data_IF_855408618394
#
_entry.id   IF_855408618394
#
_cell.length_a   1.000
_cell.length_b   1.000
_cell.length_c   1.000
_cell.angle_alpha   90.00
_cell.angle_beta   90.00
_cell.angle_gamma   90.00
#
_symmetry.space_group_name_H-M   'P 1'
#
loop_
_entity.id
_entity.type
_entity.pdbx_description
1 polymer ?
#
# COMPACT_ATOMS: atom_id res chain seq x y z
N UNK A 1 -27.48 15.11 32.98
CA UNK A 1 -28.83 14.86 31.92
C UNK A 1 -28.18 15.01 30.65
N UNK A 2 -27.80 14.87 29.14
CA UNK A 2 -27.61 15.65 28.56
C UNK A 2 -27.47 14.04 27.42
N UNK A 3 -28.38 14.61 25.98
CA UNK A 3 -28.48 13.70 24.85
C UNK A 3 -28.95 12.64 24.80
N UNK A 4 -30.45 11.75 24.99
CA UNK A 4 -31.06 11.00 24.71
C UNK A 4 -31.68 11.18 23.43
N UNK A 5 -31.56 12.48 22.51
CA UNK A 5 -32.45 12.89 21.81
C UNK A 5 -31.89 12.54 19.96
N UNK A 6 -30.76 11.77 19.92
CA UNK A 6 -30.08 12.22 18.95
C UNK A 6 -30.95 10.77 18.08
N UNK A 7 -31.60 11.23 16.92
CA UNK A 7 -32.98 10.58 16.45
C UNK A 7 -31.96 9.34 15.70
N UNK A 8 -32.22 7.81 16.41
CA UNK A 8 -31.93 6.57 15.79
C UNK A 8 -31.52 6.80 14.40
N UNK A 9 -30.13 7.09 14.04
CA UNK A 9 -29.80 7.00 12.63
C UNK A 9 -29.94 5.79 12.19
N UNK A 10 -31.13 5.78 10.95
CA UNK A 10 -31.39 4.52 10.10
C UNK A 10 -30.48 3.62 9.73
N UNK A 11 -30.33 2.76 9.36
CA UNK A 11 -29.54 1.26 9.33
C UNK A 11 -28.44 1.86 7.79
N UNK A 12 -29.33 2.46 6.75
CA UNK A 12 -28.57 3.07 5.68
C UNK A 12 -28.45 4.16 6.23
N UNK A 13 -28.98 5.74 6.44
CA UNK A 13 -27.67 7.06 7.27
C UNK A 13 -26.09 6.17 7.84
N UNK A 14 -25.96 5.16 8.19
CA UNK A 14 -24.97 4.83 9.76
C UNK A 14 -24.24 4.43 8.47
N UNK A 15 -25.00 3.42 7.23
CA UNK A 15 -23.82 2.42 6.22
C UNK A 15 -23.25 3.75 5.38
N UNK A 16 -24.14 4.95 4.72
CA UNK A 16 -23.71 5.76 4.18
C UNK A 16 -22.72 6.33 4.70
N UNK A 17 -22.73 6.79 5.90
CA UNK A 17 -21.57 8.12 7.01
C UNK A 17 -20.39 6.82 6.98
N UNK A 18 -20.61 5.81 7.38
CA UNK A 18 -19.28 4.48 7.37
C UNK A 18 -18.70 4.86 6.06
N UNK A 19 -19.49 5.01 4.53
CA UNK A 19 -18.41 4.84 3.34
C UNK A 19 -17.98 6.10 2.99
N UNK A 20 -18.59 7.09 3.59
CA UNK A 20 -18.09 8.56 3.53
C UNK A 20 -17.18 8.35 4.13
N UNK A 21 -16.92 8.28 5.43
CA UNK A 21 -15.53 8.38 6.32
C UNK A 21 -14.49 7.45 5.42
N UNK A 22 -14.57 6.15 5.07
CA UNK A 22 -13.41 5.46 4.59
C UNK A 22 -13.28 6.07 3.18
N UNK A 23 -14.36 6.62 2.01
CA UNK A 23 -13.92 7.23 1.16
C UNK A 23 -12.81 8.41 1.76
N UNK A 24 -13.35 9.58 2.14
CA UNK A 24 -12.32 10.36 3.18
C UNK A 24 -11.14 9.94 3.50
N UNK A 25 -10.89 9.14 4.63
CA UNK A 25 -9.37 8.39 5.03
C UNK A 25 -8.71 8.06 3.86
N UNK A 26 -9.48 7.32 3.02
CA UNK A 26 -9.09 6.87 1.81
C UNK A 26 -8.24 8.08 0.56
N UNK A 27 -8.84 8.91 0.36
CA UNK A 27 -8.60 9.64 -0.60
C UNK A 27 -7.48 10.59 0.47
N UNK A 28 -7.48 11.41 1.64
CA UNK A 28 -5.89 11.71 2.36
C UNK A 28 -5.09 10.59 2.59
N UNK A 29 -5.19 9.63 2.87
CA UNK A 29 -3.91 8.74 2.70
C UNK A 29 -3.45 8.87 1.45
N UNK A 30 -4.34 9.10 0.15
CA UNK A 30 -3.81 8.65 -1.35
C UNK A 30 -3.23 10.33 -1.25
N UNK A 31 -3.42 11.11 -0.88
CA UNK A 31 -2.98 12.52 -0.60
C UNK A 31 -1.74 12.79 -0.40
N UNK A 32 -1.32 12.47 1.07
CA UNK A 32 -0.58 12.18 1.97
C UNK A 32 0.37 11.28 1.42
N UNK A 33 0.93 10.42 0.53
CA UNK A 33 1.36 9.10 -0.01
C UNK A 33 1.65 9.80 -1.03
N UNK A 34 0.93 10.56 -1.99
CA UNK A 34 1.42 11.42 -3.31
C UNK A 34 2.28 12.40 -3.09
N UNK A 35 2.05 13.18 -1.96
CA UNK A 35 2.91 14.49 -1.56
C UNK A 35 4.35 13.97 -0.97
N UNK A 36 4.19 12.77 -0.24
CA UNK A 36 5.45 12.19 -0.01
C UNK A 36 6.35 11.51 -0.75
N UNK A 37 5.26 11.17 -1.96
CA UNK A 37 6.16 10.89 -2.79
C UNK A 37 7.13 11.52 -3.79
N UNK A 38 6.62 12.96 -3.95
CA UNK A 38 6.97 14.19 -4.69
C UNK A 38 8.09 14.73 -3.89
N UNK A 39 7.54 15.07 -2.22
CA UNK A 39 8.67 15.49 -1.22
C UNK A 39 9.72 14.89 -1.47
N UNK A 40 9.72 13.59 -1.18
CA UNK A 40 11.59 12.12 -1.87
C UNK A 40 11.78 12.61 -2.43
N UNK A 41 11.46 12.81 -3.65
CA UNK A 41 11.90 12.94 -4.92
C UNK A 41 12.89 14.80 -4.81
N UNK A 42 12.32 15.61 -4.26
CA UNK A 42 13.10 16.53 -3.79
C UNK A 42 14.36 16.34 -3.05
N UNK A 43 13.71 16.01 -1.89
CA UNK A 43 14.52 15.34 -0.94
C UNK A 43 16.06 14.45 -1.37
N UNK A 44 15.60 13.70 -2.14
CA UNK A 44 17.15 12.80 -2.72
C UNK A 44 17.88 14.10 -3.81
N UNK A 45 17.09 15.06 -4.44
CA UNK A 45 18.20 15.51 -4.86
C UNK A 45 19.30 16.75 -4.03
N UNK A 46 18.30 17.20 -3.14
CA UNK A 46 19.14 17.77 -2.00
C UNK A 46 20.03 17.21 -1.36
N UNK A 47 20.24 15.75 -1.19
CA UNK A 47 21.23 15.06 -0.48
C UNK A 47 22.41 14.64 -1.75
N UNK A 48 21.85 14.43 -2.90
CA UNK A 48 23.37 14.68 -4.20
C UNK A 48 23.69 15.47 -4.05
N UNK A 49 23.21 16.40 -3.53
CA UNK A 49 23.98 18.16 -3.31
C UNK A 49 24.67 18.21 -2.76
N UNK A 50 24.67 17.46 -1.44
CA UNK A 50 25.15 17.39 -0.18
C UNK A 50 24.72 18.85 0.68
N UNK A 51 23.35 19.03 0.41
CA UNK A 51 23.00 20.16 1.35
C UNK A 51 22.03 20.16 2.43
N UNK A 52 21.70 18.29 2.50
CA UNK A 52 20.80 18.03 3.57
C UNK A 52 22.05 16.25 3.97
N UNK A 53 21.99 16.41 5.71
CA UNK A 53 22.97 15.23 5.60
C UNK A 53 21.63 13.54 5.75
N UNK A 54 22.65 12.52 5.60
CA UNK A 54 21.77 11.37 5.17
C UNK A 54 20.98 10.48 6.89
N UNK A 55 20.97 11.21 7.90
CA UNK A 55 20.38 11.12 8.89
C UNK A 55 18.30 11.58 8.43
N UNK A 56 18.80 12.52 7.49
CA UNK A 56 17.43 13.20 7.23
C UNK A 56 15.97 12.50 6.20
N UNK A 57 17.08 11.79 5.16
CA UNK A 57 16.45 10.63 4.07
C UNK A 57 15.74 9.35 4.79
N UNK A 58 16.78 8.96 5.69
CA UNK A 58 16.98 7.48 6.70
C UNK A 58 15.55 8.28 7.40
N UNK A 59 15.28 9.34 8.42
CA UNK A 59 13.99 9.46 8.73
C UNK A 59 13.02 9.60 8.41
N UNK A 60 12.89 10.12 7.49
CA UNK A 60 12.04 10.21 5.90
C UNK A 60 11.39 8.52 5.82
N UNK A 61 12.45 7.87 5.49
CA UNK A 61 11.69 6.82 4.92
C UNK A 61 10.93 5.78 6.40
N UNK A 62 11.45 5.75 7.48
CA UNK A 62 11.04 5.46 8.70
C UNK A 62 10.03 5.65 8.76
N UNK A 63 9.76 7.11 9.05
CA UNK A 63 7.96 7.64 9.21
C UNK A 63 7.37 7.09 7.90
N UNK A 64 7.59 6.96 6.72
CA UNK A 64 6.72 6.86 5.02
C UNK A 64 6.37 5.29 5.56
N UNK A 65 7.02 4.56 5.89
CA UNK A 65 7.05 3.23 6.41
C UNK A 65 6.24 2.53 7.72
N UNK A 66 6.56 3.11 8.67
CA UNK A 66 5.38 3.94 9.95
C UNK A 66 4.51 3.89 9.64
N UNK A 67 4.13 4.87 8.27
CA UNK A 67 2.68 5.53 8.12
C UNK A 67 2.34 4.36 7.31
N UNK A 68 2.60 3.83 6.67
CA UNK A 68 1.74 2.86 5.34
C UNK A 68 1.53 1.63 6.68
N UNK A 69 2.48 1.48 7.59
CA UNK A 69 1.99 0.10 8.67
C UNK A 69 0.79 0.74 9.40
N UNK A 70 0.45 1.76 10.15
CA UNK A 70 -0.55 2.38 10.64
C UNK A 70 -1.49 2.48 9.89
N UNK A 71 -1.84 2.90 8.50
CA UNK A 71 -2.61 2.89 7.76
C UNK A 71 -3.09 1.58 7.15
N UNK A 72 -2.39 0.85 6.48
CA UNK A 72 -2.54 -0.71 6.11
C UNK A 72 -3.47 -1.12 7.58
N UNK A 73 -3.31 -0.78 8.86
CA UNK A 73 -3.74 -1.57 10.08
C UNK A 73 -5.16 -0.68 10.13
N UNK A 74 -5.46 0.50 10.24
CA UNK A 74 -6.36 1.38 9.64
C UNK A 74 -7.47 0.84 9.00
N UNK A 75 -6.91 0.32 7.66
CA UNK A 75 -7.85 -0.29 6.55
C UNK A 75 -8.22 -1.54 6.58
N UNK A 76 -7.50 -2.37 7.42
CA UNK A 76 -8.25 -3.62 8.07
C UNK A 76 -9.12 -3.82 9.13
N UNK A 77 -8.93 -2.75 9.59
CA UNK A 77 -10.32 -2.63 10.66
C UNK A 77 -11.68 -1.86 10.33
N UNK A 78 -11.32 -1.33 9.03
CA UNK A 78 -12.90 -1.19 7.96
C UNK A 78 -13.26 -1.82 7.11
N UNK A 79 -12.72 -2.43 6.94
CA UNK A 79 -13.21 -3.72 5.99
C UNK A 79 -13.53 -5.36 5.87
N UNK A 80 -14.63 -5.58 5.74
CA UNK A 80 -15.40 -6.61 5.59
C UNK A 80 -14.19 -8.06 6.15
N UNK A 81 -15.20 -8.94 6.32
CA UNK A 81 -14.10 -10.52 6.55
C UNK A 81 -14.12 -11.14 4.94
N UNK A 82 -14.80 -10.90 4.64
CA UNK A 82 -14.67 -11.37 3.19
C UNK A 82 -13.54 -10.62 2.02
N UNK A 83 -13.39 -9.05 2.48
CA UNK A 83 -12.64 -8.37 1.59
C UNK A 83 -10.96 -8.52 2.66
N UNK A 84 -11.14 -8.49 3.47
CA UNK A 84 -10.34 -9.10 4.23
C UNK A 84 -9.34 -10.17 3.96
N UNK A 85 -10.51 -11.33 3.96
CA UNK A 85 -9.74 -12.45 3.28
C UNK A 85 -9.07 -12.48 2.27
N UNK A 86 -9.60 -11.96 0.77
CA UNK A 86 -9.36 -11.50 -0.61
C UNK A 86 -7.99 -10.85 -0.64
N UNK A 87 -8.49 -9.77 0.35
CA UNK A 87 -6.94 -9.00 0.44
C UNK A 87 -5.94 -9.96 0.92
N UNK A 88 -5.60 -10.64 1.62
CA UNK A 88 -4.65 -11.34 2.39
C UNK A 88 -3.91 -12.29 1.26
N UNK A 89 -4.62 -12.92 0.41
CA UNK A 89 -4.78 -13.71 -0.64
C UNK A 89 -4.29 -12.94 -1.67
N UNK A 90 -4.69 -12.26 -2.19
CA UNK A 90 -3.65 -11.34 -3.21
C UNK A 90 -2.69 -10.61 -3.01
N UNK A 91 -1.81 -10.44 -1.44
CA UNK A 91 -0.89 -9.80 -1.29
C UNK A 91 -0.15 -10.85 -0.86
N UNK A 92 -0.50 -12.20 -0.62
CA UNK A 92 0.36 -13.13 -0.67
C UNK A 92 0.72 -13.53 -1.18
N UNK A 93 -0.14 -13.83 -2.70
CA UNK A 93 0.15 -14.52 -4.45
C UNK A 93 1.71 -13.22 -4.41
N UNK A 94 1.37 -11.60 -4.64
CA UNK A 94 2.06 -10.80 -4.98
C UNK A 94 3.61 -10.52 -4.57
N UNK A 95 3.27 -11.36 -2.84
CA UNK A 95 4.83 -11.61 -2.51
C UNK A 95 5.33 -12.73 -3.11
N UNK A 96 5.18 -13.86 -3.16
CA UNK A 96 5.91 -14.81 -3.38
C UNK A 96 5.84 -14.20 -5.22
N UNK A 97 5.45 -14.18 -5.48
CA UNK A 97 5.22 -13.61 -7.13
C UNK A 97 6.59 -12.87 -7.34
N UNK A 98 6.65 -11.58 -6.34
CA UNK A 98 7.72 -10.58 -6.69
C UNK A 98 9.09 -11.80 -6.18
N UNK A 99 8.93 -11.91 -5.15
CA UNK A 99 9.73 -12.84 -4.29
C UNK A 99 10.52 -13.97 -5.64
N UNK A 100 9.98 -15.01 -6.27
CA UNK A 100 10.14 -15.86 -6.98
C UNK A 100 10.54 -14.93 -8.42
N UNK A 101 9.84 -14.17 -9.01
CA UNK A 101 10.52 -13.30 -9.95
C UNK A 101 11.91 -13.10 -9.53
N UNK A 102 12.15 -12.40 -8.42
CA UNK A 102 13.96 -11.77 -7.98
C UNK A 102 14.74 -12.73 -7.84
N UNK A 103 14.57 -13.90 -7.69
CA UNK A 103 15.25 -15.31 -7.39
C UNK A 103 15.69 -15.88 -8.97
N UNK A 104 14.17 -15.57 -9.50
CA UNK A 104 14.51 -16.24 -11.30
C UNK A 104 16.03 -15.39 -11.57
N UNK A 105 15.54 -14.78 -11.50
CA UNK A 105 15.94 -13.10 -12.32
C UNK A 105 17.43 -13.20 -11.97
N UNK A 106 17.65 -13.46 -10.10
CA UNK A 106 19.05 -13.50 -10.14
C UNK A 106 20.24 -14.17 -10.12
N UNK A 107 19.38 -15.56 -9.97
CA UNK A 107 20.08 -16.87 -10.69
C UNK A 107 20.56 -16.72 -11.94
N UNK A 108 19.75 -16.10 -12.39
CA UNK A 108 20.14 -15.82 -14.26
C UNK A 108 21.18 -15.13 -14.76
N UNK A 109 21.18 -13.63 -13.61
CA UNK A 109 22.06 -12.71 -13.86
C UNK A 109 23.35 -13.24 -13.34
N UNK A 110 23.60 -14.30 -12.64
CA UNK A 110 24.25 -14.52 -11.65
C UNK A 110 25.38 -15.74 -12.76
N UNK A 111 24.55 -16.28 -13.49
CA UNK A 111 25.08 -17.18 -14.52
C UNK A 111 25.52 -16.22 -16.00
N UNK A 112 25.63 -15.15 -15.93
CA UNK A 112 25.82 -13.81 -16.87
C UNK A 112 25.15 -14.23 -18.10
N UNK A 113 23.45 -14.82 -17.68
CA UNK A 113 22.97 -14.68 -19.00
C UNK A 113 22.14 -13.34 -19.14
N UNK A 114 21.46 -12.97 -17.87
CA UNK A 114 20.64 -11.29 -18.02
C UNK A 114 21.29 -10.38 -17.33
N UNK A 115 20.89 -9.74 -17.25
CA UNK A 115 21.14 -8.23 -16.43
C UNK A 115 20.48 -8.31 -15.16
N UNK A 116 21.16 -8.05 -13.80
CA UNK A 116 20.56 -7.79 -12.34
C UNK A 116 19.42 -6.76 -12.61
N UNK A 117 18.72 -7.80 -11.61
CA UNK A 117 17.40 -7.38 -11.03
C UNK A 117 17.05 -6.05 -11.07
N UNK A 118 15.88 -5.19 -11.96
CA UNK A 118 15.79 -3.96 -11.24
C UNK A 118 14.88 -3.97 -10.24
N UNK A 119 14.92 -3.30 -9.24
CA UNK A 119 13.71 -3.32 -7.81
C UNK A 119 12.31 -2.86 -8.51
N UNK A 120 12.16 -1.63 -9.03
CA UNK A 120 11.15 -1.16 -10.34
C UNK A 120 10.81 -2.47 -10.74
N UNK A 121 11.31 -3.05 -11.63
CA UNK A 121 10.60 -3.99 -11.85
C UNK A 121 9.89 -5.15 -11.32
N UNK A 122 10.56 -5.83 -10.31
CA UNK A 122 10.07 -6.55 -8.93
C UNK A 122 9.04 -6.12 -8.46
N UNK A 123 9.03 -5.07 -7.74
CA UNK A 123 7.43 -4.38 -7.51
C UNK A 123 6.37 -4.09 -8.20
N UNK A 124 6.76 -3.34 -9.72
CA UNK A 124 5.63 -3.58 -10.28
C UNK A 124 5.38 -4.62 -11.15
N UNK A 125 5.51 -5.91 -10.52
CA UNK A 125 5.38 -7.12 -10.86
C UNK A 125 4.15 -7.78 -9.72
N UNK A 126 4.99 -7.64 -8.59
CA UNK A 126 4.26 -7.99 -7.38
C UNK A 126 2.94 -7.41 -7.57
N UNK A 127 3.32 -5.55 -7.76
CA UNK A 127 1.87 -5.03 -7.54
C UNK A 127 0.56 -5.71 -8.62
N UNK A 128 1.43 -6.15 -9.46
CA UNK A 128 0.88 -6.99 -10.85
C UNK A 128 -0.16 -7.69 -10.81
N UNK A 129 0.32 -9.00 -10.09
CA UNK A 129 0.28 -10.07 -9.36
C UNK A 129 -0.93 -9.96 -8.27
N UNK A 130 -0.60 -9.14 -7.67
CA UNK A 130 -1.48 -8.74 -6.47
C UNK A 130 -2.88 -8.54 -7.02
N UNK A 131 -2.63 -7.20 -7.76
CA UNK A 131 -3.95 -6.75 -8.16
C UNK A 131 -5.13 -7.58 -9.43
N UNK A 132 -4.23 -8.87 -9.68
CA UNK A 132 -4.64 -9.18 -10.52
C UNK A 132 -5.34 -10.54 -9.92
N UNK A 133 -5.04 -11.21 -9.24
CA UNK A 133 -5.22 -12.48 -7.92
C UNK A 133 -6.28 -11.45 -7.33
N UNK A 134 -5.97 -10.57 -6.91
CA UNK A 134 -7.34 -9.62 -5.92
C UNK A 134 -8.80 -9.77 -7.01
N UNK A 135 -8.64 -8.79 -8.28
CA UNK A 135 -9.06 -8.91 -9.08
C UNK A 135 -10.53 -10.19 -9.99
N UNK A 136 -9.22 -11.73 -9.61
CA UNK A 136 -10.04 -12.91 -10.04
C UNK A 136 -10.48 -12.90 -8.94
N UNK A 137 -10.43 -12.93 -7.90
CA UNK A 137 -11.11 -13.35 -6.66
C UNK A 137 -12.50 -12.42 -6.55
N UNK A 138 -12.38 -11.14 -6.70
CA UNK A 138 -13.37 -10.12 -6.38
C UNK A 138 -14.70 -10.44 -7.65
N UNK A 139 -14.14 -10.88 -8.96
CA UNK A 139 -14.88 -12.03 -9.63
C UNK A 139 -15.03 -13.63 -9.05
N UNK A 140 -15.45 -13.51 -7.97
CA UNK A 140 -15.27 -15.38 -7.91
C UNK A 140 -14.76 -16.49 -8.53
N UNK A 141 -13.44 -15.81 -9.42
CA UNK A 141 -12.42 -17.17 -9.61
C UNK A 141 -11.61 -17.18 -8.54
N UNK A 142 -12.16 -18.73 -7.80
CA UNK A 142 -10.99 -18.78 -6.39
C UNK A 142 -10.52 -20.06 -6.90
#
# INVERSE_FOLDING_TARGET
MMDDNKPKLSGEARLAARRRKFWLYFTLAMLVSVTAGFASGLASKLYQNGTIPLWLPIAAIVAVVAGMIWATWQYFRRIDEIDLMDNLWAHTIGLYAGVLAYLAWFLLADMEIVRTPSAMAIVFFALLSTGIAYGLRKLNFR
#
